data_IF_968311125660
#
_entry.id   IF_968311125660
#
_cell.length_a   1.000
_cell.length_b   1.000
_cell.length_c   1.000
_cell.angle_alpha   90.00
_cell.angle_beta   90.00
_cell.angle_gamma   90.00
#
_symmetry.space_group_name_H-M   'P 1'
#
loop_
_entity.id
_entity.type
_entity.pdbx_description
1 polymer ?
#
# COMPACT_ATOMS: atom_id res chain seq x y z
N UNK A 1 27.07 2.19 2.42
CA UNK A 1 25.59 3.10 2.18
C UNK A 1 25.48 3.61 1.05
N UNK A 2 24.95 3.26 0.02
CA UNK A 2 24.82 3.59 -1.02
C UNK A 2 23.94 4.99 -0.90
N UNK A 3 24.59 6.23 -1.57
CA UNK A 3 23.95 7.17 -1.88
C UNK A 3 23.48 7.46 -3.51
N UNK A 4 21.85 7.77 -3.12
CA UNK A 4 21.15 8.29 -5.14
C UNK A 4 21.04 9.79 -4.98
N UNK A 5 21.56 10.15 -5.69
CA UNK A 5 20.88 11.84 -5.96
C UNK A 5 19.95 11.67 -6.52
N UNK A 6 18.62 12.55 -6.39
CA UNK A 6 17.51 12.54 -6.98
C UNK A 6 17.08 14.09 -6.88
N UNK A 7 16.72 15.18 -7.62
CA UNK A 7 16.21 16.43 -8.40
C UNK A 7 14.53 16.05 -8.09
N UNK A 8 14.31 17.08 -7.52
CA UNK A 8 12.28 17.53 -7.21
C UNK A 8 11.99 18.71 -7.60
N UNK A 9 10.99 18.68 -8.19
CA UNK A 9 9.89 20.30 -8.51
C UNK A 9 9.24 20.31 -7.45
N UNK A 10 9.31 21.48 -6.41
CA UNK A 10 8.31 21.46 -5.05
C UNK A 10 7.51 22.87 -5.46
N UNK A 11 6.30 22.85 -5.15
CA UNK A 11 5.54 23.97 -5.36
C UNK A 11 6.70 24.85 -3.97
N UNK A 12 5.84 26.15 -4.56
CA UNK A 12 6.69 27.16 -3.60
C UNK A 12 6.29 27.57 -2.32
N UNK A 13 5.08 27.27 -2.57
CA UNK A 13 4.27 26.83 -0.83
C UNK A 13 4.61 25.89 0.21
N UNK A 14 5.17 24.62 -0.67
CA UNK A 14 5.88 23.41 0.03
C UNK A 14 6.82 23.54 0.32
N UNK A 15 7.78 24.25 -0.40
CA UNK A 15 9.60 24.48 -0.41
C UNK A 15 9.51 26.18 1.13
N UNK A 16 8.37 26.87 0.95
CA UNK A 16 8.71 27.89 2.07
C UNK A 16 7.86 26.80 3.64
N UNK A 17 7.26 25.78 3.51
CA UNK A 17 6.85 25.41 4.94
C UNK A 17 7.77 24.32 5.67
N UNK A 18 8.42 23.76 4.29
CA UNK A 18 9.61 22.88 4.91
C UNK A 18 10.93 23.77 5.12
N UNK A 19 11.21 25.14 4.59
CA UNK A 19 11.95 25.96 5.47
C UNK A 19 11.75 26.54 6.89
N UNK A 20 10.19 26.58 6.72
CA UNK A 20 9.73 27.17 7.99
C UNK A 20 10.02 25.75 9.10
N UNK A 21 9.63 24.61 8.83
CA UNK A 21 9.99 23.62 9.72
C UNK A 21 11.69 22.85 10.11
N UNK A 22 12.51 23.63 9.34
CA UNK A 22 13.53 23.45 9.14
C UNK A 22 14.47 24.41 9.94
N UNK A 23 14.09 25.82 10.10
CA UNK A 23 14.25 26.59 11.43
C UNK A 23 13.35 26.12 12.25
N UNK A 24 11.86 25.46 12.37
CA UNK A 24 11.74 25.27 14.20
C UNK A 24 12.22 24.09 14.24
N UNK A 25 13.15 23.42 14.14
CA UNK A 25 13.54 21.58 14.10
C UNK A 25 15.01 21.99 14.69
N UNK A 26 15.52 23.03 13.62
CA UNK A 26 17.45 23.54 13.84
C UNK A 26 17.67 22.45 12.82
N UNK A 27 17.09 21.98 11.85
CA UNK A 27 17.88 21.16 10.60
C UNK A 27 17.53 21.34 9.38
N UNK A 28 18.59 20.82 8.36
CA UNK A 28 18.63 21.13 7.21
C UNK A 28 17.84 20.40 6.15
N UNK A 29 17.09 21.24 5.07
CA UNK A 29 15.56 20.75 4.56
C UNK A 29 15.57 19.65 4.04
N UNK A 30 17.06 19.09 3.74
CA UNK A 30 17.50 17.62 3.18
C UNK A 30 17.00 16.33 4.30
N UNK A 31 17.63 17.28 5.54
CA UNK A 31 16.93 16.09 6.57
C UNK A 31 15.78 16.29 7.09
N UNK A 32 15.07 17.26 6.60
CA UNK A 32 13.24 16.93 6.91
C UNK A 32 12.83 16.48 6.29
N UNK A 33 13.41 16.61 4.74
CA UNK A 33 12.53 15.62 3.90
C UNK A 33 13.10 14.10 3.95
N UNK A 34 13.96 14.13 3.89
CA UNK A 34 14.78 12.28 4.69
C UNK A 34 13.88 11.88 5.61
N UNK A 35 13.57 12.36 6.61
CA UNK A 35 12.33 12.31 7.73
C UNK A 35 11.14 11.82 6.77
N UNK A 36 10.86 12.91 6.22
CA UNK A 36 9.25 13.25 5.99
C UNK A 36 9.17 11.79 5.20
N UNK A 37 10.13 11.76 4.01
CA UNK A 37 9.83 10.24 2.85
C UNK A 37 10.25 8.99 3.77
N UNK A 38 10.86 8.94 4.83
CA UNK A 38 11.00 7.91 5.15
C UNK A 38 9.52 7.12 6.55
N UNK A 39 9.58 8.30 7.11
CA UNK A 39 7.61 8.62 7.72
C UNK A 39 6.72 7.94 7.04
N UNK A 40 6.46 8.50 5.78
CA UNK A 40 5.69 8.52 4.56
C UNK A 40 5.51 6.94 4.37
N UNK A 41 6.61 6.23 3.98
CA UNK A 41 6.81 4.92 3.78
C UNK A 41 6.32 4.05 5.02
N UNK A 42 7.11 4.29 6.26
CA UNK A 42 6.77 3.48 7.02
C UNK A 42 5.48 3.69 7.27
N UNK A 43 4.36 4.69 7.57
CA UNK A 43 3.27 4.96 8.01
C UNK A 43 2.62 4.17 6.23
N UNK A 44 2.89 4.01 5.23
CA UNK A 44 2.48 3.02 4.25
C UNK A 44 2.37 1.37 4.70
N UNK A 45 3.59 1.12 4.78
CA UNK A 45 4.11 -0.38 4.95
C UNK A 45 2.66 -0.86 6.47
N UNK A 46 2.75 0.27 7.61
CA UNK A 46 1.56 -0.16 9.00
C UNK A 46 -0.13 0.02 7.98
N UNK A 47 -0.44 0.77 7.14
CA UNK A 47 -1.09 0.56 6.50
C UNK A 47 -1.74 -0.74 5.67
N UNK A 48 -0.99 -1.54 4.98
CA UNK A 48 -0.58 -2.56 4.39
C UNK A 48 -0.20 -3.47 5.68
N UNK A 49 -1.00 -3.34 6.55
CA UNK A 49 -0.62 -3.99 8.08
C UNK A 49 -0.92 -5.46 7.33
N UNK A 50 0.09 -6.90 7.07
CA UNK A 50 -0.27 -8.01 7.06
C UNK A 50 -1.18 -8.46 8.36
N UNK A 51 -1.68 -8.38 9.09
CA UNK A 51 -2.50 -8.70 10.03
C UNK A 51 -3.65 -8.13 9.52
N UNK A 52 -4.02 -7.60 8.31
CA UNK A 52 -5.55 -6.99 7.92
C UNK A 52 -6.43 -8.66 7.76
N UNK A 53 -7.15 -9.07 8.66
CA UNK A 53 -8.25 -10.33 8.64
C UNK A 53 -8.89 -10.61 7.13
N UNK A 54 -8.88 -9.45 6.26
CA UNK A 54 -9.03 -9.35 5.04
C UNK A 54 -7.95 -10.47 4.49
N UNK A 55 -6.57 -10.17 4.45
CA UNK A 55 -6.00 -11.04 3.91
C UNK A 55 -5.91 -12.81 4.21
N UNK A 56 -6.51 -12.72 5.51
CA UNK A 56 -6.87 -14.10 6.22
C UNK A 56 -7.66 -14.75 5.88
N UNK A 57 -8.75 -14.05 4.96
CA UNK A 57 -10.35 -14.62 4.46
C UNK A 57 -10.49 -16.07 3.37
N UNK A 58 -8.80 -15.83 3.20
CA UNK A 58 -8.68 -17.33 2.10
C UNK A 58 -8.63 -18.34 3.07
N UNK A 59 -7.62 -18.29 3.69
CA UNK A 59 -7.28 -19.13 4.94
C UNK A 59 -8.61 -19.67 5.87
N UNK A 60 -9.26 -18.32 6.41
CA UNK A 60 -10.35 -18.55 6.97
C UNK A 60 -11.34 -19.51 6.17
N UNK A 61 -11.92 -19.35 5.07
CA UNK A 61 -12.76 -19.80 4.32
C UNK A 61 -12.28 -21.27 4.11
N UNK A 62 -10.77 -21.45 4.10
CA UNK A 62 -10.56 -22.92 3.97
C UNK A 62 -11.11 -23.42 5.21
N UNK A 63 -10.78 -23.10 6.27
CA UNK A 63 -10.66 -23.67 7.62
C UNK A 63 -12.45 -24.09 8.01
N UNK A 64 -13.64 -23.21 7.23
CA UNK A 64 -14.84 -22.93 7.36
C UNK A 64 -15.37 -23.90 6.54
N UNK A 65 -14.90 -24.80 5.71
CA UNK A 65 -15.02 -25.58 4.39
C UNK A 65 -15.30 -24.81 3.40
N UNK A 66 -15.04 -23.74 2.89
CA UNK A 66 -15.66 -22.91 1.90
C UNK A 66 -15.08 -24.08 0.49
N UNK A 67 -15.81 -23.48 -0.80
CA UNK A 67 -15.51 -24.31 -1.95
C UNK A 67 -14.23 -25.05 -2.25
N UNK A 68 -12.91 -24.40 -1.79
CA UNK A 68 -11.54 -24.81 -2.53
C UNK A 68 -11.57 -24.12 -3.61
N UNK A 69 -12.46 -23.62 -4.28
CA UNK A 69 -12.47 -22.80 -5.81
C UNK A 69 -11.20 -21.78 -5.25
N UNK A 70 -10.49 -21.71 -6.39
CA UNK A 70 -9.09 -20.86 -6.24
C UNK A 70 -9.49 -19.82 -7.40
N UNK A 71 -10.43 -20.24 -8.66
CA UNK A 71 -10.47 -19.39 -9.78
C UNK A 71 -11.74 -18.79 -10.19
N UNK A 72 -12.38 -18.82 -9.07
CA UNK A 72 -13.95 -19.23 -8.38
C UNK A 72 -14.59 -17.39 -9.19
N UNK A 73 -13.77 -16.22 -8.96
CA UNK A 73 -13.88 -15.08 -9.59
C UNK A 73 -13.45 -14.94 -10.78
N UNK A 74 -13.05 -15.65 -11.67
CA UNK A 74 -12.60 -15.94 -13.32
C UNK A 74 -13.58 -16.20 -14.43
N UNK A 75 -14.12 -17.79 -13.52
CA UNK A 75 -14.45 -18.66 -14.07
C UNK A 75 -16.17 -18.85 -13.37
N UNK A 76 -16.60 -17.79 -12.93
CA UNK A 76 -17.90 -17.86 -11.96
C UNK A 76 -19.10 -18.72 -12.93
N UNK A 77 -19.29 -18.20 -13.83
CA UNK A 77 -20.53 -18.65 -14.58
C UNK A 77 -20.38 -20.49 -14.95
N UNK A 78 -18.96 -20.55 -14.71
CA UNK A 78 -19.14 -22.39 -14.89
C UNK A 78 -19.80 -23.06 -13.54
N UNK A 79 -19.19 -22.72 -12.38
CA UNK A 79 -19.48 -23.04 -10.95
C UNK A 79 -21.17 -22.48 -10.69
N UNK A 80 -21.25 -21.57 -11.30
CA UNK A 80 -22.65 -21.29 -10.49
C UNK A 80 -23.71 -21.27 -11.51
N UNK A 81 -23.32 -21.90 -12.78
CA UNK A 81 -24.59 -22.06 -13.89
C UNK A 81 -24.30 -23.59 -14.81
N UNK A 82 -22.94 -24.16 -14.12
CA UNK A 82 -22.75 -25.19 -15.13
C UNK A 82 -22.16 -24.98 -16.15
N UNK A 83 -21.45 -26.18 -17.25
CA UNK A 83 -20.83 -25.55 -18.84
C UNK A 83 -22.52 -25.81 -19.46
N UNK A 84 -23.31 -24.60 -19.36
CA UNK A 84 -24.22 -24.50 -20.72
C UNK A 84 -25.02 -25.11 -20.16
N UNK A 85 -25.97 -24.22 -20.04
CA UNK A 85 -27.53 -23.98 -20.54
C UNK A 85 -27.42 -24.29 -21.88
N UNK A 86 -27.83 -25.72 -22.00
CA UNK A 86 -27.98 -26.14 -23.32
C UNK A 86 -28.97 -25.39 -23.86
N UNK A 87 -29.02 -24.69 -24.23
CA UNK A 87 -30.04 -24.18 -25.60
C UNK A 87 -29.52 -25.38 -26.93
#
# INVERSE_FOLDING_TARGET
MTTVVYSLRLPVDVYEALKAEAARSGKDIAQVLREAVAMYLTREEETVSGDDPIWQLPEIARELGGSGITDGAVHHDKYLYGEGARA
#
